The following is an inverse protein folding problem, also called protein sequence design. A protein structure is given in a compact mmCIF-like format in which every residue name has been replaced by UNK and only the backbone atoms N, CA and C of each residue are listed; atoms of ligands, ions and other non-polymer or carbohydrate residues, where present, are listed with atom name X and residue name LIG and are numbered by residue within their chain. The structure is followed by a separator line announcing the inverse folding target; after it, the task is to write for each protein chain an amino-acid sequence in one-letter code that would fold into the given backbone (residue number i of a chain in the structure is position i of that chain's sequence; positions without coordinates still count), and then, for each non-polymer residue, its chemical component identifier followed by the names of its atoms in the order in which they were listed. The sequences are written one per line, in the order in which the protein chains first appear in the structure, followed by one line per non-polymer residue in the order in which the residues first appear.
data_IF_671472298546
#
_entry.id   IF_671472298546
#
_cell.length_a   1.000
_cell.length_b   1.000
_cell.length_c   1.000
_cell.angle_alpha   90.00
_cell.angle_beta   90.00
_cell.angle_gamma   90.00
#
_symmetry.space_group_name_H-M   'P 1'
#
loop_
_entity.id
_entity.type
_entity.pdbx_description
1 polymer ?
#
# COMPACT_ATOMS: atom_id res chain seq x y z
N UNK A 1 11.69 -3.22 0.43
CA UNK A 1 10.90 -1.91 0.26
C UNK A 1 11.50 -0.74 0.88
N UNK A 2 11.67 0.45 -0.06
CA UNK A 2 12.19 1.63 0.71
C UNK A 2 11.83 2.35 1.69
N UNK A 3 10.51 2.08 1.73
CA UNK A 3 10.12 2.79 3.09
C UNK A 3 10.30 2.24 4.34
N UNK A 4 10.55 3.32 5.21
CA UNK A 4 10.82 2.91 6.77
C UNK A 4 9.85 2.37 7.53
N UNK A 5 10.32 1.07 8.10
CA UNK A 5 9.49 -0.01 8.85
C UNK A 5 8.26 0.93 9.58
N UNK A 6 8.37 2.04 10.22
CA UNK A 6 7.42 2.57 11.42
C UNK A 6 6.58 2.92 9.99
N UNK A 7 6.68 3.27 8.82
CA UNK A 7 5.66 4.10 7.62
C UNK A 7 5.07 2.76 7.44
N UNK A 8 5.20 1.81 7.67
CA UNK A 8 4.54 0.14 6.59
C UNK A 8 3.14 -0.07 7.15
N UNK A 9 2.23 -0.24 6.58
CA UNK A 9 1.58 -0.91 6.64
C UNK A 9 1.53 -2.58 6.69
N UNK A 10 1.42 -3.34 7.66
CA UNK A 10 1.70 -4.80 7.40
C UNK A 10 0.82 -6.44 7.99
N UNK A 11 0.11 -6.03 8.86
CA UNK A 11 -0.93 -6.88 9.40
C UNK A 11 -2.32 -7.20 8.34
N UNK A 12 -2.67 -8.03 8.07
CA UNK A 12 -3.89 -8.77 7.16
C UNK A 12 -4.89 -8.09 7.83
N UNK A 13 -5.09 -8.08 9.41
CA UNK A 13 -6.61 -7.12 9.81
C UNK A 13 -6.24 -5.75 9.52
N UNK A 14 -5.36 -5.10 9.53
CA UNK A 14 -5.39 -3.41 8.98
C UNK A 14 -5.83 -3.62 7.59
N UNK A 15 -4.66 -4.39 6.26
CA UNK A 15 -5.45 -4.23 5.03
C UNK A 15 -6.99 -4.48 5.44
N UNK A 16 -7.53 -5.16 5.91
CA UNK A 16 -8.70 -5.98 5.66
C UNK A 16 -9.58 -5.09 6.36
N UNK A 17 -9.37 -4.40 7.24
CA UNK A 17 -10.25 -3.14 7.96
C UNK A 17 -9.92 -1.54 7.05
N UNK A 18 -8.63 -1.96 6.18
CA UNK A 18 -8.99 -0.30 5.13
C UNK A 18 -9.80 -0.56 4.14
N UNK A 19 -9.98 -1.92 3.77
CA UNK A 19 -10.83 -2.29 2.50
C UNK A 19 -12.40 -2.77 2.95
N UNK A 20 -12.93 -2.67 3.85
CA UNK A 20 -13.93 -2.95 4.83
C UNK A 20 -14.29 -1.82 5.12
N UNK A 21 -13.92 -0.39 5.65
CA UNK A 21 -14.31 0.72 6.56
C UNK A 21 -13.61 1.99 6.15
N UNK A 22 -12.79 1.80 5.07
CA UNK A 22 -12.10 2.77 4.33
C UNK A 22 -12.65 3.16 3.42
N UNK A 23 -12.03 4.86 3.28
CA UNK A 23 -12.54 5.41 2.46
C UNK A 23 -11.70 5.12 0.75
N UNK A 24 -12.21 5.02 -0.46
CA UNK A 24 -11.42 4.66 -1.71
C UNK A 24 -11.43 5.52 -2.89
N UNK A 25 -10.63 5.91 -3.68
CA UNK A 25 -10.48 6.33 -4.84
C UNK A 25 -9.76 5.70 -5.44
N UNK A 26 -10.23 5.50 -6.75
CA UNK A 26 -9.86 4.94 -8.23
C UNK A 26 -9.40 5.82 -9.05
N UNK A 27 -8.44 5.49 -9.52
CA UNK A 27 -7.54 5.91 -10.95
C UNK A 27 -7.57 4.99 -11.71
N UNK A 28 -7.13 4.81 -13.51
CA UNK A 28 -6.94 3.96 -14.60
C UNK A 28 -5.60 3.43 -13.60
N UNK A 29 -4.71 4.03 -12.95
CA UNK A 29 -3.18 3.35 -12.06
C UNK A 29 -3.07 2.57 -11.12
N UNK A 30 -4.13 3.24 -10.59
CA UNK A 30 -4.26 3.14 -8.92
C UNK A 30 -5.44 3.02 -7.94
N UNK A 31 -5.56 2.36 -7.20
CA UNK A 31 -6.80 2.32 -6.71
C UNK A 31 -6.01 2.74 -4.95
N UNK A 32 -6.51 4.36 -4.24
CA UNK A 32 -6.07 4.80 -2.99
C UNK A 32 -7.05 4.21 -2.09
N UNK A 33 -7.14 3.67 -0.50
CA UNK A 33 -7.70 3.36 -0.02
C UNK A 33 -7.27 3.69 1.27
N UNK A 34 -7.86 4.73 2.09
CA UNK A 34 -7.18 5.19 3.82
C UNK A 34 -8.61 4.77 4.57
N UNK A 35 -8.29 5.25 5.77
CA UNK A 35 -8.88 5.32 7.56
C UNK A 35 -7.92 6.16 8.48
N UNK A 36 -8.62 6.70 8.90
CA UNK A 36 -7.84 7.17 9.97
C UNK A 36 -7.57 6.07 10.84
N UNK A 37 -6.02 6.15 11.48
CA UNK A 37 -5.58 5.50 12.87
C UNK A 37 -5.07 5.85 13.67
N UNK A 38 -5.22 5.39 14.63
CA UNK A 38 -4.42 5.72 16.61
C UNK A 38 -3.20 5.64 16.78
N UNK A 39 -2.09 5.58 15.70
CA UNK A 39 -1.33 5.45 16.10
C UNK A 39 0.31 6.74 15.45
N UNK A 40 -1.04 7.88 15.41
CA UNK A 40 -0.66 9.43 14.90
C UNK A 40 0.55 9.37 13.91
N UNK A 41 0.65 8.69 13.38
CA UNK A 41 1.51 8.35 11.61
C UNK A 41 0.88 7.83 10.87
N UNK A 42 1.71 8.07 9.35
CA UNK A 42 1.20 7.88 8.46
C UNK A 42 1.45 5.76 8.00
N UNK A 43 0.72 5.61 7.80
CA UNK A 43 1.17 3.70 8.17
C UNK A 43 0.21 3.30 6.00
N UNK A 44 1.63 2.94 5.04
CA UNK A 44 1.55 2.91 3.59
C UNK A 44 1.58 1.38 3.29
N UNK A 45 0.75 0.15 3.21
CA UNK A 45 0.95 -1.05 2.46
C UNK A 45 0.16 -0.74 0.77
N UNK A 46 1.28 -1.29 -0.14
CA UNK A 46 1.32 -1.48 -1.41
C UNK A 46 0.41 -3.05 -1.52
N UNK A 47 -0.40 -3.46 -2.29
CA UNK A 47 -0.92 -3.87 -3.11
C UNK A 47 -0.60 -4.70 -4.61
N UNK A 48 -0.50 -5.59 -4.92
CA UNK A 48 0.41 -5.35 -6.31
C UNK A 48 -0.71 -7.39 -6.42
N UNK A 49 -1.30 -7.11 -7.53
CA UNK A 49 -2.08 -8.63 -7.77
C UNK A 49 -1.22 -9.45 -8.78
N UNK A 50 -1.70 -10.90 -8.83
CA UNK A 50 -1.05 -11.25 -9.66
C UNK A 50 -1.64 -11.17 -11.18
N UNK A 51 -2.56 -10.48 -11.52
CA UNK A 51 -3.19 -10.09 -12.85
C UNK A 51 -2.46 -9.13 -13.06
N UNK A 52 -1.61 -8.22 -12.48
CA UNK A 52 -1.15 -7.15 -13.32
C UNK A 52 0.31 -7.51 -13.43
N UNK A 53 1.41 -8.71 -13.12
CA UNK A 53 1.96 -9.53 -13.55
C UNK A 53 2.49 -11.23 -12.81
N UNK A 54 2.45 -11.61 -13.08
CA UNK A 54 2.73 -13.13 -12.71
C UNK A 54 4.46 -13.39 -12.26
N UNK A 55 5.71 -12.22 -12.94
CA UNK A 55 6.89 -12.49 -12.05
C UNK A 55 6.87 -11.59 -10.99
N UNK A 56 7.88 -12.25 -10.21
CA UNK A 56 7.47 -11.69 -8.71
C UNK A 56 8.50 -10.64 -8.55
N UNK A 57 9.37 -10.74 -9.30
CA UNK A 57 10.98 -8.83 -9.47
C UNK A 57 9.57 -7.92 -10.11
N UNK A 58 8.65 -8.29 -11.28
CA UNK A 58 7.98 -6.92 -11.59
C UNK A 58 7.42 -6.69 -10.59
N UNK A 59 6.34 -7.14 -9.54
CA UNK A 59 5.51 -6.84 -8.65
C UNK A 59 6.31 -6.32 -7.62
N UNK A 60 7.82 -6.56 -7.27
CA UNK A 60 8.52 -5.97 -6.23
C UNK A 60 8.79 -4.67 -6.49
N UNK A 61 9.43 -4.70 -8.20
CA UNK A 61 9.80 -3.22 -8.24
C UNK A 61 8.55 -2.27 -8.51
N UNK A 62 7.69 -2.25 -9.07
CA UNK A 62 6.52 -1.74 -8.68
C UNK A 62 6.20 -1.20 -7.07
N UNK A 63 6.29 -2.17 -6.14
CA UNK A 63 5.70 -2.30 -5.01
C UNK A 63 7.53 -1.20 -4.21
N UNK A 64 8.59 -1.31 -4.70
CA UNK A 64 10.02 -0.29 -4.69
C UNK A 64 9.30 1.48 -5.26
N UNK A 65 9.26 1.47 -6.72
CA UNK A 65 8.81 2.48 -6.94
C UNK A 65 7.69 3.07 -6.40
N UNK A 66 6.53 2.59 -5.83
CA UNK A 66 5.54 3.36 -5.18
C UNK A 66 5.88 4.02 -3.60
N UNK A 67 6.95 3.53 -3.21
CA UNK A 67 7.66 3.36 -2.01
C UNK A 67 8.04 4.74 -1.99
N UNK A 68 9.19 4.63 -3.13
CA UNK A 68 9.78 6.09 -2.84
C UNK A 68 9.15 7.33 -3.06
N UNK A 69 8.06 6.94 -4.07
CA UNK A 69 7.10 8.29 -4.56
C UNK A 69 6.56 9.05 -2.83
N UNK A 70 6.58 8.14 -1.68
CA UNK A 70 6.09 8.24 -0.72
C UNK A 70 7.18 8.62 0.41
N UNK A 71 8.58 8.66 -0.10
CA UNK A 71 9.66 8.64 0.86
C UNK A 71 9.52 10.75 0.42
N UNK A 72 9.82 11.23 1.75
CA UNK A 72 9.54 12.37 1.95
C UNK A 72 10.68 13.33 1.00
#
# INVERSE_FOLDING_TARGET
MALNRALRLRKSSEFQRVRQQGRSITSRLLILAWIPNDVGRLRVGFVVSKRISKLAVERNYIKRLLGEAIRP
#
